data_IF_655072569129
#
_entry.id   IF_655072569129
#
_cell.length_a   1.000
_cell.length_b   1.000
_cell.length_c   1.000
_cell.angle_alpha   90.00
_cell.angle_beta   90.00
_cell.angle_gamma   90.00
#
_symmetry.space_group_name_H-M   'P 1'
#
loop_
_entity.id
_entity.type
_entity.pdbx_description
1 polymer ?
#
# COMPACT_ATOMS: atom_id res chain seq x y z
N UNK A 1 13.48 -11.41 -5.64
CA UNK A 1 12.12 -11.39 -4.75
C UNK A 1 12.12 -12.58 -4.15
N UNK A 2 12.48 -13.91 -4.58
CA UNK A 2 12.78 -15.41 -3.44
C UNK A 2 13.47 -15.51 -2.45
N UNK A 3 14.22 -14.19 -2.05
CA UNK A 3 14.85 -14.51 -0.86
C UNK A 3 14.17 -13.52 0.29
N UNK A 4 13.30 -12.59 0.12
CA UNK A 4 13.16 -11.79 1.01
C UNK A 4 11.51 -12.79 1.29
N UNK A 5 11.08 -13.57 0.49
CA UNK A 5 9.46 -14.05 0.65
C UNK A 5 10.03 -15.32 1.61
N UNK A 6 11.11 -16.09 0.97
CA UNK A 6 11.50 -17.79 1.40
C UNK A 6 11.62 -17.34 2.77
N UNK A 7 12.56 -16.34 3.55
CA UNK A 7 13.27 -16.62 4.66
C UNK A 7 12.27 -15.55 5.55
N UNK A 8 11.47 -14.27 5.29
CA UNK A 8 10.71 -13.95 6.19
C UNK A 8 9.42 -14.03 6.23
N UNK A 9 8.83 -15.41 5.80
CA UNK A 9 7.36 -15.94 5.80
C UNK A 9 6.44 -15.76 7.34
N UNK A 10 7.42 -15.73 8.19
CA UNK A 10 6.19 -15.56 9.62
C UNK A 10 5.98 -14.18 9.84
N UNK A 11 7.24 -13.04 9.68
CA UNK A 11 6.67 -11.80 9.62
C UNK A 11 6.10 -11.49 8.97
N UNK A 12 6.04 -11.65 7.63
CA UNK A 12 4.95 -11.32 6.70
C UNK A 12 3.67 -11.71 6.81
N UNK A 13 3.25 -13.40 7.43
CA UNK A 13 2.25 -13.49 7.38
C UNK A 13 1.35 -12.78 8.90
N UNK A 14 2.31 -12.31 9.75
CA UNK A 14 1.53 -11.29 11.09
C UNK A 14 1.36 -9.72 10.60
N UNK A 15 2.27 -9.46 9.55
CA UNK A 15 2.30 -8.03 8.85
C UNK A 15 0.81 -8.16 8.17
N UNK A 16 0.00 -8.76 7.00
CA UNK A 16 -0.77 -9.27 6.57
C UNK A 16 -2.03 -9.67 7.50
N UNK A 17 -2.09 -9.81 8.70
CA UNK A 17 -2.86 -10.27 10.07
C UNK A 17 -3.60 -9.02 10.36
N UNK A 18 -2.34 -7.96 10.79
CA UNK A 18 -2.45 -6.70 11.39
C UNK A 18 -2.64 -5.68 10.33
N UNK A 19 -2.43 -5.82 8.75
CA UNK A 19 -3.60 -4.82 8.03
C UNK A 19 -4.64 -5.16 7.78
N UNK A 20 -4.95 -6.42 7.75
CA UNK A 20 -6.52 -7.36 8.03
C UNK A 20 -7.36 -6.44 9.03
N UNK A 21 -6.61 -6.39 9.86
CA UNK A 21 -7.20 -5.84 11.45
C UNK A 21 -7.45 -4.46 11.08
N UNK A 22 -6.71 -3.94 11.14
CA UNK A 22 -6.40 -2.51 10.42
C UNK A 22 -7.62 -2.13 9.49
N UNK A 23 -7.78 -2.88 9.12
CA UNK A 23 -8.29 -2.00 7.53
C UNK A 23 -9.81 -2.52 8.26
N UNK A 24 -10.36 -3.55 8.71
CA UNK A 24 -11.72 -3.80 9.61
C UNK A 24 -12.41 -2.93 10.30
N UNK A 25 -10.83 -2.38 11.31
CA UNK A 25 -11.38 -1.43 12.48
C UNK A 25 -11.46 -0.20 11.25
N UNK A 26 -10.89 0.59 10.71
CA UNK A 26 -11.02 1.37 9.81
C UNK A 26 -12.42 1.98 9.18
N UNK A 27 -12.81 0.31 8.47
CA UNK A 27 -14.47 0.57 8.10
C UNK A 27 -14.92 0.66 8.93
N UNK A 28 -15.12 -0.54 10.05
CA UNK A 28 -16.07 -0.06 11.26
C UNK A 28 -16.11 1.47 11.85
N UNK A 29 -14.86 1.75 12.30
CA UNK A 29 -14.63 3.28 12.10
C UNK A 29 -15.82 4.03 11.75
N UNK A 30 -14.97 4.28 10.19
CA UNK A 30 -16.05 4.99 9.37
C UNK A 30 -17.77 4.27 9.08
N UNK A 31 -18.19 3.34 9.48
CA UNK A 31 -19.48 3.25 9.37
C UNK A 31 -20.51 3.49 10.69
N UNK A 32 -19.71 3.48 11.98
CA UNK A 32 -20.20 4.19 12.86
C UNK A 32 -20.50 5.80 12.46
N UNK A 33 -20.01 6.78 11.99
CA UNK A 33 -20.14 7.97 11.21
C UNK A 33 -21.55 8.33 11.03
N UNK A 34 -22.49 7.17 10.50
CA UNK A 34 -23.61 6.95 9.57
C UNK A 34 -24.63 6.52 11.28
N UNK A 35 -24.15 6.02 11.68
CA UNK A 35 -24.90 5.57 12.75
C UNK A 35 -25.17 6.88 13.86
N UNK A 36 -23.88 7.40 14.44
CA UNK A 36 -24.22 8.71 14.67
C UNK A 36 -24.89 9.76 14.21
N UNK A 37 -24.86 9.81 13.17
CA UNK A 37 -26.04 10.82 12.25
C UNK A 37 -27.06 10.91 12.47
N UNK A 38 -27.73 9.19 11.99
CA UNK A 38 -28.97 8.58 12.40
C UNK A 38 -29.34 8.72 13.74
N UNK A 39 -28.31 8.57 15.02
CA UNK A 39 -28.99 8.56 16.16
C UNK A 39 -29.80 10.28 16.78
N UNK A 40 -28.39 10.98 16.07
CA UNK A 40 -28.48 12.58 16.11
C UNK A 40 -29.77 13.07 15.72
N UNK A 41 -30.19 13.00 14.59
CA UNK A 41 -31.48 13.23 13.70
C UNK A 41 -32.63 12.43 14.37
N UNK A 42 -32.12 11.34 15.09
CA UNK A 42 -33.03 10.97 16.12
C UNK A 42 -33.75 11.68 16.95
N UNK A 43 -32.73 11.69 17.62
CA UNK A 43 -32.27 13.05 18.82
C UNK A 43 -33.33 14.62 18.52
N UNK A 44 -33.17 14.95 17.34
CA UNK A 44 -33.52 15.97 16.93
C UNK A 44 -34.93 15.92 16.97
N UNK A 45 -35.96 15.17 16.29
CA UNK A 45 -36.71 14.87 16.12
C UNK A 45 -37.61 14.35 17.23
N UNK A 46 -37.34 14.21 17.95
CA UNK A 46 -38.28 13.59 19.46
C UNK A 46 -37.89 14.71 20.36
N UNK A 47 -36.79 15.54 19.83
CA UNK A 47 -36.35 16.72 21.28
C UNK A 47 -36.21 16.18 22.61
N UNK A 48 -35.64 15.06 22.49
CA UNK A 48 -35.45 14.01 23.76
C UNK A 48 -33.86 14.81 24.07
N UNK A 49 -33.90 15.08 25.26
CA UNK A 49 -32.43 15.51 25.29
C UNK A 49 -31.30 14.29 26.32
N UNK A 50 -31.40 13.37 25.84
CA UNK A 50 -30.50 11.49 26.18
C UNK A 50 -29.27 11.22 25.11
N UNK A 51 -28.81 12.14 25.58
CA UNK A 51 -26.87 11.93 24.51
C UNK A 51 -26.48 10.59 24.72
N UNK A 52 -27.15 9.74 25.23
CA UNK A 52 -26.19 8.22 26.15
C UNK A 52 -25.68 7.42 24.99
N UNK A 53 -26.93 7.66 23.86
CA UNK A 53 -26.71 6.59 22.85
C UNK A 53 -25.67 7.17 21.70
N UNK A 54 -25.84 8.60 21.26
CA UNK A 54 -24.65 9.08 20.90
C UNK A 54 -23.09 9.24 21.51
N UNK A 55 -23.36 9.54 22.69
CA UNK A 55 -22.11 9.28 23.37
C UNK A 55 -21.26 7.70 23.55
N UNK A 56 -22.06 6.74 23.87
CA UNK A 56 -21.93 5.22 23.44
C UNK A 56 -21.38 4.88 21.96
N UNK A 57 -22.09 5.50 20.99
CA UNK A 57 -21.42 5.80 19.33
C UNK A 57 -20.31 6.27 19.59
N UNK A 58 -19.82 7.77 19.94
CA UNK A 58 -18.55 8.50 20.05
C UNK A 58 -17.56 7.49 20.45
N UNK A 59 -17.84 7.34 21.72
CA UNK A 59 -16.88 6.26 22.39
C UNK A 59 -16.06 4.94 22.03
N UNK A 60 -17.27 4.32 20.94
CA UNK A 60 -17.03 3.04 19.82
C UNK A 60 -16.17 3.69 18.79
N UNK A 61 -16.83 4.61 17.74
CA UNK A 61 -16.04 5.30 17.57
C UNK A 61 -14.52 5.23 17.16
N UNK A 62 -14.10 6.16 18.44
CA UNK A 62 -12.70 6.45 19.32
C UNK A 62 -11.98 4.88 19.03
N UNK A 63 -12.62 3.77 19.74
CA UNK A 63 -11.82 2.61 20.11
C UNK A 63 -11.56 2.01 18.52
N UNK A 64 -12.66 2.07 17.34
CA UNK A 64 -12.18 1.59 16.29
C UNK A 64 -10.69 2.44 16.10
N UNK A 65 -10.63 3.69 15.99
CA UNK A 65 -10.26 4.69 15.42
C UNK A 65 -8.60 3.69 16.00
N UNK A 66 -8.47 3.82 17.39
CA UNK A 66 -7.52 3.70 18.41
C UNK A 66 -6.62 2.25 17.66
N UNK A 67 -8.04 1.34 17.42
CA UNK A 67 -7.14 -0.41 17.00
C UNK A 67 -6.62 0.52 15.58
N UNK A 68 -7.43 0.65 14.62
CA UNK A 68 -6.49 1.11 13.24
C UNK A 68 -5.41 1.24 13.69
N UNK A 69 -5.27 2.54 14.62
CA UNK A 69 -3.80 3.41 14.42
C UNK A 69 -2.99 2.25 15.02
N UNK A 70 -3.38 1.46 16.38
CA UNK A 70 -2.61 0.64 16.98
C UNK A 70 -1.66 -0.40 15.85
N UNK A 71 -2.83 -1.17 14.99
CA UNK A 71 -2.08 -2.29 14.24
C UNK A 71 -1.75 -1.51 12.52
N UNK A 72 -1.83 -0.35 12.83
CA UNK A 72 -1.21 0.58 11.52
C UNK A 72 0.12 0.45 11.84
N UNK A 73 0.60 0.85 12.73
CA UNK A 73 1.75 1.34 13.22
C UNK A 73 2.59 0.02 13.55
N UNK A 74 2.14 -1.04 13.61
CA UNK A 74 2.42 -2.62 14.23
C UNK A 74 3.13 -2.78 12.90
N UNK A 75 2.46 -3.36 11.84
CA UNK A 75 2.18 -3.63 10.73
C UNK A 75 3.62 -2.52 9.49
N UNK A 76 3.54 -1.46 10.13
CA UNK A 76 4.40 -0.90 9.58
C UNK A 76 5.92 -0.78 10.08
N UNK A 77 6.00 -0.49 11.22
CA UNK A 77 6.81 -1.04 12.05
C UNK A 77 7.53 -2.07 11.81
N UNK A 78 6.68 -3.58 11.55
CA UNK A 78 7.15 -4.65 11.17
C UNK A 78 7.40 -4.88 9.80
N UNK A 79 7.13 -3.95 8.85
CA UNK A 79 7.41 -4.30 7.27
C UNK A 79 8.84 -3.09 7.08
N UNK A 80 9.14 -1.73 8.22
CA UNK A 80 10.58 -1.48 8.25
C UNK A 80 12.09 -2.66 8.63
N UNK A 81 11.50 -3.93 9.57
CA UNK A 81 12.17 -4.75 9.91
C UNK A 81 12.52 -5.35 8.93
N UNK A 82 11.18 -5.96 8.32
CA UNK A 82 11.52 -7.30 7.16
C UNK A 82 12.20 -6.33 5.68
N UNK A 83 12.30 -4.99 5.60
CA UNK A 83 12.96 -4.45 4.86
C UNK A 83 14.21 -4.42 4.55
N UNK A 84 14.80 -3.65 6.00
CA UNK A 84 15.98 -3.95 6.58
C UNK A 84 16.93 -5.30 6.44
N UNK A 85 16.29 -5.98 6.90
CA UNK A 85 16.89 -7.57 6.91
C UNK A 85 17.25 -7.59 5.30
N UNK A 86 15.98 -7.53 4.96
CA UNK A 86 16.12 -7.81 3.04
C UNK A 86 16.96 -7.24 2.63
N UNK A 87 17.06 -5.85 2.84
CA UNK A 87 18.51 -5.30 2.07
C UNK A 87 19.42 -5.64 2.82
N UNK A 88 19.76 -5.63 3.53
CA UNK A 88 21.15 -6.34 4.34
C UNK A 88 21.83 -7.57 3.67
N UNK A 89 20.56 -8.11 3.70
CA UNK A 89 21.00 -10.09 2.79
C UNK A 89 21.34 -10.01 1.15
N UNK A 90 20.34 -8.65 0.64
CA UNK A 90 20.66 -8.47 -1.37
C UNK A 90 22.18 -8.07 -0.97
N UNK A 91 22.41 -7.02 -0.23
CA UNK A 91 23.80 -6.09 -0.41
C UNK A 91 24.83 -7.06 -0.14
N UNK A 92 25.15 -8.16 1.18
CA UNK A 92 26.20 -8.75 1.00
C UNK A 92 25.93 -10.41 0.41
N UNK A 93 24.72 -10.61 -0.30
CA UNK A 93 24.55 -11.64 -1.48
C UNK A 93 25.49 -10.93 -2.85
N UNK A 94 25.01 -9.92 -3.36
CA UNK A 94 25.55 -9.29 -4.73
C UNK A 94 26.94 -8.74 -4.51
N UNK A 95 27.24 -8.41 -2.83
CA UNK A 95 28.80 -8.29 -2.85
C UNK A 95 29.68 -9.42 -2.75
N UNK A 96 29.29 -10.72 -1.88
CA UNK A 96 29.91 -11.85 -2.16
C UNK A 96 29.85 -12.25 -3.27
N UNK A 97 29.31 -12.17 -4.40
CA UNK A 97 28.64 -12.55 -5.75
C UNK A 97 30.00 -12.05 -6.81
N UNK A 98 29.78 -10.54 -6.18
CA UNK A 98 30.79 -9.55 -6.68
C UNK A 98 32.19 -9.57 -6.69
N UNK A 99 32.85 -10.19 -5.72
CA UNK A 99 34.02 -11.10 -5.35
C UNK A 99 34.71 -12.09 -6.30
N UNK A 100 33.77 -13.24 -6.54
CA UNK A 100 33.82 -14.05 -7.46
C UNK A 100 34.04 -14.15 -9.21
N UNK A 101 33.12 -12.83 -9.12
CA UNK A 101 33.36 -12.37 -10.72
C UNK A 101 34.46 -12.19 -11.23
N UNK A 102 35.16 -12.81 -12.68
CA UNK A 102 36.21 -12.75 -13.03
C UNK A 102 36.40 -11.13 -13.45
N UNK A 103 37.89 -10.56 -13.48
CA UNK A 103 38.49 -9.50 -13.82
C UNK A 103 37.92 -8.84 -15.11
N UNK A 104 37.29 -9.83 -16.08
CA UNK A 104 37.18 -9.43 -17.09
C UNK A 104 35.55 -8.75 -17.05
N UNK A 105 34.84 -9.51 -16.30
CA UNK A 105 33.31 -8.80 -16.30
C UNK A 105 33.50 -6.98 -15.96
N UNK A 106 34.68 -7.18 -15.07
CA UNK A 106 34.57 -5.39 -14.74
C UNK A 106 35.26 -4.90 -15.98
N UNK A 107 36.25 -5.07 -16.64
CA UNK A 107 36.89 -4.70 -18.23
C UNK A 107 35.71 -4.47 -18.84
N UNK A 108 34.80 -5.33 -19.06
CA UNK A 108 33.42 -5.56 -19.93
C UNK A 108 32.12 -4.70 -19.63
N UNK A 109 32.20 -3.99 -18.35
CA UNK A 109 31.26 -3.42 -18.10
C UNK A 109 31.02 -2.37 -17.30
N UNK A 110 30.13 -1.03 -17.18
CA UNK A 110 30.69 0.17 -17.24
C UNK A 110 30.78 -0.37 -15.12
N UNK A 111 31.84 0.75 -14.96
CA UNK A 111 31.91 0.96 -13.34
C UNK A 111 30.35 1.79 -13.16
N UNK A 112 30.03 2.31 -13.39
CA UNK A 112 29.21 3.06 -12.94
C UNK A 112 27.63 2.40 -12.98
N UNK A 113 27.35 1.47 -14.20
CA UNK A 113 26.54 0.55 -14.16
C UNK A 113 26.17 -0.48 -13.22
N UNK A 114 27.70 -1.22 -12.34
CA UNK A 114 27.86 -1.88 -11.67
C UNK A 114 26.95 -1.26 -10.08
N UNK A 115 27.70 0.17 -9.74
CA UNK A 115 27.20 0.79 -8.75
C UNK A 115 25.54 1.20 -8.71
N UNK A 116 25.04 1.53 -9.74
CA UNK A 116 23.67 1.73 -10.19
C UNK A 116 22.79 0.27 -9.79
N UNK A 117 23.37 -0.55 -10.05
CA UNK A 117 22.76 -1.87 -9.76
C UNK A 117 23.09 -2.32 -8.28
N UNK A 118 23.96 -2.21 -7.47
CA UNK A 118 23.91 -1.85 -6.24
C UNK A 118 23.25 -0.96 -5.54
N UNK A 119 23.57 0.47 -5.94
CA UNK A 119 22.45 0.91 -5.15
C UNK A 119 20.96 1.56 -5.36
N UNK A 120 20.91 1.86 -6.59
CA UNK A 120 19.39 1.97 -7.12
C UNK A 120 18.58 0.89 -7.32
N UNK A 121 18.93 0.40 -7.80
CA UNK A 121 18.09 -1.28 -8.13
C UNK A 121 17.74 -2.26 -6.84
N UNK A 122 18.79 -2.10 -5.99
CA UNK A 122 18.22 -2.61 -4.64
C UNK A 122 17.80 -1.64 -3.81
N UNK A 123 17.89 -0.48 -3.73
CA UNK A 123 16.67 0.84 -3.00
C UNK A 123 15.73 0.53 -3.56
N UNK A 124 15.13 0.33 -4.85
CA UNK A 124 14.29 0.41 -6.03
C UNK A 124 13.50 -1.02 -5.04
N UNK A 125 14.12 -1.88 -5.13
CA UNK A 125 13.40 -3.63 -4.88
C UNK A 125 13.39 -3.49 -3.20
N UNK A 126 13.63 -2.75 -2.47
CA UNK A 126 13.65 -2.44 -1.32
C UNK A 126 12.07 -1.17 -1.19
N UNK A 127 11.72 -0.41 -1.45
CA UNK A 127 10.61 0.71 -1.58
C UNK A 127 9.70 -0.55 -2.28
N UNK A 128 10.17 -0.85 -3.36
CA UNK A 128 8.60 -2.08 -3.60
C UNK A 128 8.20 -2.96 -2.70
N UNK A 129 9.31 -3.49 -2.03
CA UNK A 129 8.57 -4.68 -1.37
C UNK A 129 8.18 -4.13 0.30
N UNK A 130 8.40 -2.71 0.65
CA UNK A 130 8.61 -2.44 1.98
C UNK A 130 7.70 -1.02 1.93
N UNK A 131 6.99 -1.20 1.00
CA UNK A 131 6.33 0.49 0.63
C UNK A 131 4.99 0.07 -0.50
N UNK A 132 5.19 -0.15 -1.67
CA UNK A 132 4.48 -0.33 -2.62
C UNK A 132 3.53 -1.30 -2.43
N UNK A 133 3.90 -2.62 -2.11
CA UNK A 133 3.56 -3.93 -1.90
C UNK A 133 2.39 -3.53 -1.01
N UNK A 134 2.93 -3.30 0.46
CA UNK A 134 1.89 -3.33 1.23
C UNK A 134 1.03 -2.28 0.96
N UNK A 135 1.33 -0.60 0.66
CA UNK A 135 0.26 0.14 0.21
C UNK A 135 -0.67 -0.53 -0.78
N UNK A 136 -0.30 -0.92 -1.80
CA UNK A 136 -1.19 -1.83 -2.93
C UNK A 136 -2.03 -3.11 -1.93
N UNK A 137 -1.64 -3.38 -1.41
CA UNK A 137 -2.75 -4.82 -0.11
C UNK A 137 -3.05 -3.91 0.57
N UNK A 138 -2.78 -3.03 1.49
CA UNK A 138 -4.13 -2.16 2.58
C UNK A 138 -5.10 -1.44 1.74
N UNK A 139 -4.81 -1.29 0.41
CA UNK A 139 -5.36 0.00 -0.72
C UNK A 139 -6.82 -1.36 -1.30
N UNK A 140 -6.09 -2.01 -1.88
CA UNK A 140 -7.39 -3.75 -1.85
C UNK A 140 -8.25 -3.88 -0.95
N UNK A 141 -7.37 -4.35 0.51
CA UNK A 141 -8.46 -4.61 1.60
C UNK A 141 -9.51 -3.52 1.87
N UNK A 142 -8.72 -1.71 1.92
CA UNK A 142 -10.16 -1.13 2.09
C UNK A 142 -10.68 -1.04 0.75
N UNK A 143 -10.72 -1.13 -0.59
CA UNK A 143 -12.02 -1.14 -1.57
C UNK A 143 -12.56 -1.95 -1.47
N UNK A 144 -12.00 -3.45 -1.03
CA UNK A 144 -13.66 -4.73 -1.05
C UNK A 144 -14.13 -3.85 0.85
N UNK A 145 -13.71 -3.92 1.45
CA UNK A 145 -14.01 -3.60 2.90
C UNK A 145 -15.32 -2.31 2.66
N UNK A 146 -14.85 -1.27 2.04
CA UNK A 146 -15.77 0.06 1.85
C UNK A 146 -16.74 -0.37 0.77
N UNK A 147 -16.42 -1.44 -0.47
CA UNK A 147 -17.84 -2.12 -1.04
C UNK A 147 -18.77 -3.02 -0.31
N UNK A 148 -18.11 -3.94 0.82
CA UNK A 148 -18.84 -4.70 1.44
C UNK A 148 -19.69 -3.46 2.27
N UNK A 149 -19.12 -2.98 2.64
CA UNK A 149 -20.05 -2.01 4.12
C UNK A 149 -20.98 -0.77 2.93
N UNK A 150 -21.10 -0.56 1.73
CA UNK A 150 -21.96 -0.19 1.10
C UNK A 150 -23.06 -0.45 0.19
N UNK A 151 -22.61 -1.29 -0.39
CA UNK A 151 -23.65 -2.80 -0.26
C UNK A 151 -24.50 -3.65 1.01
N UNK A 152 -23.89 -3.08 1.89
CA UNK A 152 -25.15 -3.87 3.14
C UNK A 152 -25.81 -2.43 4.06
N UNK A 153 -25.29 -1.16 3.61
CA UNK A 153 -25.94 -0.09 3.56
C UNK A 153 -27.74 0.05 2.90
N UNK A 154 -26.91 -0.02 1.46
CA UNK A 154 -28.18 -0.30 0.77
C UNK A 154 -27.44 -0.78 -0.89
N UNK A 155 -28.05 -1.70 -1.58
CA UNK A 155 -27.07 -2.06 -2.51
C UNK A 155 -27.17 -0.98 -3.90
N UNK A 156 -28.48 0.34 -3.97
CA UNK A 156 -28.01 0.99 -4.93
C UNK A 156 -26.40 2.07 -4.88
N UNK A 157 -25.85 2.37 -3.70
CA UNK A 157 -24.77 2.63 -3.23
C UNK A 157 -23.81 1.95 -3.75
N UNK A 158 -24.15 0.55 -3.41
CA UNK A 158 -22.85 -0.55 -4.01
C UNK A 158 -23.16 -0.60 -5.81
N UNK A 159 -23.64 -0.37 -6.42
CA UNK A 159 -24.26 0.01 -7.64
C UNK A 159 -23.47 0.64 -8.27
N UNK A 160 -24.27 1.93 -7.74
CA UNK A 160 -23.62 3.60 -7.82
C UNK A 160 -21.48 3.30 -7.96
N UNK A 161 -21.23 3.27 -7.03
CA UNK A 161 -19.81 2.47 -6.20
C UNK A 161 -19.10 2.17 -7.50
N UNK A 162 -19.75 0.47 -8.26
CA UNK A 162 -18.96 -0.13 -8.68
C UNK A 162 -19.18 0.16 -10.30
N UNK A 163 -20.29 0.91 -10.63
CA UNK A 163 -19.91 1.86 -12.26
C UNK A 163 -18.69 2.75 -11.95
N UNK A 164 -18.91 3.84 -10.87
CA UNK A 164 -17.86 4.24 -10.81
C UNK A 164 -16.82 4.21 -11.13
N UNK A 165 -16.39 2.90 -10.14
CA UNK A 165 -14.97 2.31 -9.67
C UNK A 165 -14.33 1.94 -11.68
N UNK A 166 -15.72 0.98 -12.18
CA UNK A 166 -15.27 0.61 -13.05
C UNK A 166 -14.72 1.89 -14.34
N UNK A 167 -15.46 2.83 -14.43
CA UNK A 167 -15.09 3.98 -15.13
C UNK A 167 -13.80 4.44 -15.04
N UNK A 168 -13.50 4.77 -13.51
CA UNK A 168 -11.96 4.71 -13.66
C UNK A 168 -10.90 4.13 -13.75
N UNK A 169 -11.14 2.75 -13.26
CA UNK A 169 -10.33 1.94 -14.11
C UNK A 169 -9.98 1.80 -15.99
N UNK A 170 -10.80 2.38 -15.96
CA UNK A 170 -10.88 2.56 -17.74
C UNK A 170 -10.22 4.04 -18.17
N UNK A 171 -10.54 4.65 -17.47
CA UNK A 171 -9.96 5.78 -17.40
C UNK A 171 -8.67 5.94 -17.16
N UNK A 172 -8.14 5.30 -16.18
CA UNK A 172 -6.85 4.81 -15.71
C UNK A 172 -6.09 3.88 -16.67
N UNK A 173 -6.80 3.21 -17.37
CA UNK A 173 -5.52 2.31 -18.64
C UNK A 173 -5.51 3.14 -19.73
N UNK A 174 -6.30 3.73 -19.91
CA UNK A 174 -6.70 4.95 -21.25
C UNK A 174 -5.20 5.67 -21.31
N UNK A 175 -5.63 6.77 -19.54
CA UNK A 175 -3.83 7.54 -19.22
C UNK A 175 -2.44 6.78 -19.36
N UNK A 176 -2.89 5.86 -18.71
CA UNK A 176 -1.77 4.73 -18.23
C UNK A 176 -0.80 4.32 -19.79
N UNK A 177 -1.61 4.29 -20.73
CA UNK A 177 -1.58 3.81 -21.82
C UNK A 177 -0.36 4.23 -22.48
N UNK A 178 -1.09 5.89 -22.55
CA UNK A 178 -0.77 6.98 -23.45
C UNK A 178 0.38 7.70 -22.68
N UNK A 179 0.91 7.68 -21.34
CA UNK A 179 1.80 7.87 -20.58
C UNK A 179 2.96 6.81 -20.60
N UNK A 180 2.88 5.81 -21.03
CA UNK A 180 4.12 4.87 -20.90
C UNK A 180 4.45 5.19 -22.36
N UNK A 181 3.56 5.16 -23.59
CA UNK A 181 4.41 5.91 -24.75
C UNK A 181 5.36 6.79 -24.76
N UNK A 182 5.00 8.48 -23.92
CA UNK A 182 5.83 9.16 -23.92
C UNK A 182 6.37 8.91 -22.67
N UNK A 183 6.97 8.30 -22.01
CA UNK A 183 8.18 7.83 -21.38
C UNK A 183 8.77 7.04 -22.13
N UNK A 184 8.53 6.13 -22.86
CA UNK A 184 9.63 5.44 -23.71
C UNK A 184 10.13 6.12 -24.46
N UNK A 185 9.52 7.45 -25.18
CA UNK A 185 9.92 8.57 -26.26
C UNK A 185 10.94 9.41 -25.52
N UNK A 186 10.23 9.88 -24.36
CA UNK A 186 11.78 10.61 -23.74
C UNK A 186 12.67 9.72 -23.23
N UNK A 187 12.60 8.70 -22.76
CA UNK A 187 13.60 8.00 -22.33
C UNK A 187 14.76 7.56 -23.58
N UNK A 188 14.09 7.63 -25.06
CA UNK A 188 15.45 7.43 -26.18
C UNK A 188 15.66 8.63 -26.53
N UNK A 189 14.96 9.60 -26.51
CA UNK A 189 15.87 10.78 -26.92
C UNK A 189 16.93 11.07 -25.58
N UNK A 190 16.21 10.92 -24.66
CA UNK A 190 17.53 11.51 -23.20
C UNK A 190 18.87 10.56 -23.22
N UNK A 191 18.40 9.26 -24.09
CA UNK A 191 19.44 8.48 -24.36
C UNK A 191 20.36 8.87 -25.30
N UNK A 192 19.64 9.10 -26.86
CA UNK A 192 20.28 9.98 -27.86
C UNK A 192 21.54 10.92 -27.53
N UNK A 193 20.63 12.42 -26.27
CA UNK A 193 21.11 12.80 -25.99
C UNK A 193 22.56 12.93 -24.72
N UNK A 194 22.21 12.28 -23.89
CA UNK A 194 23.47 11.69 -23.69
C UNK A 194 24.58 10.88 -24.37
N UNK A 195 24.33 10.39 -25.79
CA UNK A 195 25.22 9.54 -26.26
C UNK A 195 26.17 10.98 -27.23
N UNK A 196 25.66 12.21 -27.49
CA UNK A 196 26.13 13.22 -27.87
C UNK A 196 27.34 13.81 -27.12
N UNK A 197 27.21 13.44 -25.74
CA UNK A 197 28.29 14.00 -24.91
C UNK A 197 29.27 12.94 -24.21
#
# INVERSE_FOLDING_TARGET
MKLVFVRNKLPLILVFIFMVISTIANVNGLNTIQKVLDEGLRLFETGSSDFSGVMYLLLTMIMYYVLNIVFTFMHLRLMVHVSQNSLVHIRTSLFDHMMDLPLKYFDTNKHGDIMSRFTNDVDATRQMVSQSLPQLTVSLLLMIGYFIAMVSISWILGIFTFVFAVILIIITRVISKKTRKYFDDQQRDTGILNGYI
#
